data_IF_341060805405
#
_entry.id   IF_341060805405
#
_cell.length_a   1.000
_cell.length_b   1.000
_cell.length_c   1.000
_cell.angle_alpha   90.00
_cell.angle_beta   90.00
_cell.angle_gamma   90.00
#
_symmetry.space_group_name_H-M   'P 1'
#
loop_
_entity.id
_entity.type
_entity.pdbx_description
1 polymer ?
#
# COMPACT_ATOMS: atom_id res chain seq x y z
N UNK A 1 -39.64 -11.95 -23.52
CA UNK A 1 -38.48 -11.08 -23.98
C UNK A 1 -37.65 -11.89 -24.83
N UNK A 2 -36.80 -11.06 -25.86
CA UNK A 2 -36.28 -12.05 -26.85
C UNK A 2 -35.56 -12.00 -26.28
N UNK A 3 -34.22 -13.35 -26.70
CA UNK A 3 -33.37 -13.41 -25.52
C UNK A 3 -32.12 -12.34 -25.95
N UNK A 4 -32.05 -11.77 -27.52
CA UNK A 4 -31.18 -11.12 -27.59
C UNK A 4 -30.80 -9.15 -27.16
N UNK A 5 -32.51 -9.16 -26.93
CA UNK A 5 -33.13 -7.84 -25.73
C UNK A 5 -32.45 -7.97 -24.40
N UNK A 6 -32.64 -9.20 -23.58
CA UNK A 6 -32.18 -9.70 -22.46
C UNK A 6 -30.20 -9.59 -22.60
N UNK A 7 -29.67 -10.53 -23.25
CA UNK A 7 -28.49 -10.04 -23.05
C UNK A 7 -28.05 -8.76 -23.28
N UNK A 8 -28.37 -7.75 -24.20
CA UNK A 8 -27.98 -6.38 -24.42
C UNK A 8 -28.26 -5.53 -23.58
N UNK A 9 -29.32 -6.05 -22.45
CA UNK A 9 -29.49 -5.29 -21.16
C UNK A 9 -28.47 -5.58 -19.83
N UNK A 10 -28.17 -7.17 -19.76
CA UNK A 10 -27.44 -7.54 -18.59
C UNK A 10 -25.68 -7.23 -19.23
N UNK A 11 -25.36 -6.94 -20.75
CA UNK A 11 -24.18 -6.83 -20.82
C UNK A 11 -24.36 -5.09 -20.59
N UNK A 12 -25.25 -4.36 -20.79
CA UNK A 12 -25.23 -2.63 -20.37
C UNK A 12 -24.64 -2.69 -18.38
N UNK A 13 -25.71 -3.44 -17.97
CA UNK A 13 -25.44 -3.09 -16.48
C UNK A 13 -24.42 -3.87 -16.21
N UNK A 14 -23.64 -5.10 -16.77
CA UNK A 14 -22.46 -5.54 -16.14
C UNK A 14 -21.66 -4.76 -16.37
N UNK A 15 -21.40 -4.21 -17.66
CA UNK A 15 -20.10 -3.22 -17.77
C UNK A 15 -20.24 -2.20 -16.91
N UNK A 16 -21.03 -2.02 -16.57
CA UNK A 16 -21.06 -0.43 -15.35
C UNK A 16 -20.96 -0.74 -14.07
N UNK A 17 -21.02 -2.27 -14.33
CA UNK A 17 -20.68 -2.77 -12.61
C UNK A 17 -19.00 -3.16 -12.54
N UNK A 18 -18.86 -3.78 -13.57
CA UNK A 18 -16.85 -3.92 -13.97
C UNK A 18 -16.42 -2.67 -14.22
N UNK A 19 -16.89 -1.35 -14.38
CA UNK A 19 -16.11 -0.13 -14.57
C UNK A 19 -16.07 0.32 -13.77
N UNK A 20 -16.88 0.24 -12.61
CA UNK A 20 -16.72 0.99 -11.04
C UNK A 20 -15.43 0.15 -10.52
N UNK A 21 -14.75 -0.80 -10.56
CA UNK A 21 -14.03 -0.85 -9.10
C UNK A 21 -12.20 -0.58 -10.32
N UNK A 22 -12.40 -0.78 -11.68
CA UNK A 22 -11.82 -0.43 -12.44
C UNK A 22 -11.11 1.23 -11.86
N UNK A 23 -12.75 1.71 -12.17
CA UNK A 23 -11.87 3.21 -11.94
C UNK A 23 -11.74 3.81 -10.17
N UNK A 24 -12.26 3.42 -9.43
CA UNK A 24 -12.01 3.35 -7.94
C UNK A 24 -10.10 2.79 -8.26
N UNK A 25 -9.68 1.98 -9.09
CA UNK A 25 -7.73 1.53 -8.65
C UNK A 25 -7.20 2.72 -9.51
N UNK A 26 -8.05 3.19 -10.62
CA UNK A 26 -7.42 4.38 -11.76
C UNK A 26 -7.39 5.93 -10.66
N UNK A 27 -8.34 5.89 -10.50
CA UNK A 27 -8.30 7.33 -9.50
C UNK A 27 -7.88 7.12 -7.88
N UNK A 28 -7.32 6.24 -7.39
CA UNK A 28 -6.30 6.41 -6.19
C UNK A 28 -5.06 5.50 -6.58
N UNK A 29 -4.76 5.39 -8.04
CA UNK A 29 -3.94 5.31 -8.38
C UNK A 29 -3.35 6.52 -8.86
N UNK A 30 -4.00 7.32 -9.21
CA UNK A 30 -3.45 8.92 -9.98
C UNK A 30 -3.28 10.03 -8.65
N UNK A 31 -4.39 9.45 -7.75
CA UNK A 31 -3.74 10.37 -6.40
C UNK A 31 -2.84 9.87 -5.64
N UNK A 32 -2.48 8.41 -5.68
CA UNK A 32 -1.52 8.11 -5.13
C UNK A 32 0.14 8.46 -5.87
N UNK A 33 0.14 8.75 -6.90
CA UNK A 33 1.39 9.33 -7.37
C UNK A 33 1.53 10.70 -7.87
N UNK A 34 0.91 11.69 -6.64
CA UNK A 34 0.88 12.77 -6.32
C UNK A 34 1.04 13.05 -4.93
N UNK A 35 0.85 11.76 -4.21
CA UNK A 35 1.27 11.88 -2.56
C UNK A 35 2.10 12.37 -2.56
N UNK A 36 3.28 12.68 -2.75
CA UNK A 36 4.56 13.30 -2.06
C UNK A 36 4.19 15.09 -2.73
N UNK A 37 3.45 15.68 -2.96
CA UNK A 37 3.04 16.87 -3.59
C UNK A 37 2.34 17.40 -2.75
N UNK A 38 1.57 17.14 -1.32
CA UNK A 38 0.51 16.75 -0.85
C UNK A 38 0.99 17.00 0.97
N UNK A 39 1.13 17.87 1.33
CA UNK A 39 1.61 17.29 2.93
C UNK A 39 0.71 16.88 3.44
N UNK A 40 -0.32 17.17 3.32
CA UNK A 40 -1.72 16.00 4.24
C UNK A 40 -1.85 14.94 4.10
N UNK A 41 -1.28 14.81 2.79
CA UNK A 41 -1.51 13.23 2.62
C UNK A 41 -0.36 12.68 2.54
N UNK A 42 0.90 12.61 3.04
CA UNK A 42 2.42 12.79 3.30
C UNK A 42 2.98 13.85 3.64
N UNK A 43 3.34 14.14 5.08
CA UNK A 43 4.48 14.75 5.70
C UNK A 43 5.53 14.64 4.93
N UNK A 44 6.54 16.14 4.57
CA UNK A 44 7.21 16.20 3.98
C UNK A 44 8.61 15.67 4.81
N UNK A 45 8.90 14.50 3.85
CA UNK A 45 9.64 13.40 4.27
C UNK A 45 11.09 14.43 4.64
N UNK A 46 12.26 13.68 5.88
CA UNK A 46 12.97 14.23 6.10
C UNK A 46 13.99 13.47 5.09
N UNK A 47 14.96 13.46 4.67
CA UNK A 47 15.96 12.72 4.23
C UNK A 47 17.29 11.99 5.41
N UNK A 48 17.06 10.91 5.70
CA UNK A 48 17.95 10.86 6.92
C UNK A 48 18.98 11.08 6.50
N UNK A 49 19.83 12.12 7.49
CA UNK A 49 21.53 12.67 7.30
C UNK A 49 21.89 11.67 7.51
N UNK A 50 21.85 10.37 7.84
CA UNK A 50 23.11 9.15 8.61
C UNK A 50 24.27 8.41 7.15
N UNK A 51 25.23 8.63 8.22
CA UNK A 51 26.33 7.98 6.74
C UNK A 51 25.74 6.24 7.19
N UNK A 52 26.38 5.45 6.41
CA UNK A 52 26.01 3.78 6.82
C UNK A 52 25.80 3.57 8.44
N UNK A 53 24.92 3.05 8.85
CA UNK A 53 24.40 2.56 10.20
C UNK A 53 26.11 2.20 10.56
N UNK A 54 26.10 2.73 12.15
CA UNK A 54 27.37 2.72 13.13
C UNK A 54 27.23 0.77 13.42
N UNK A 55 25.85 0.27 13.13
CA UNK A 55 26.02 -1.06 14.17
C UNK A 55 25.12 -2.04 13.26
N UNK A 56 25.74 -3.16 13.09
CA UNK A 56 25.68 -4.57 12.61
C UNK A 56 23.74 -5.01 12.63
N UNK A 57 23.04 -5.61 12.22
CA UNK A 57 21.89 -6.30 12.53
C UNK A 57 21.68 -7.13 13.56
N UNK A 58 23.25 -8.12 13.18
CA UNK A 58 23.05 -8.35 15.06
C UNK A 58 23.67 -8.19 15.80
N UNK A 59 24.03 -6.95 15.68
CA UNK A 59 24.41 -6.04 17.16
C UNK A 59 23.08 -5.70 17.64
N UNK A 60 22.18 -5.25 16.68
CA UNK A 60 20.48 -4.77 16.58
C UNK A 60 20.19 -6.39 17.94
N UNK A 61 20.44 -7.25 17.22
CA UNK A 61 19.33 -8.49 17.71
C UNK A 61 20.16 -8.67 19.09
N UNK A 62 21.40 -8.88 19.10
CA UNK A 62 21.68 -8.74 20.30
C UNK A 62 21.62 -7.82 21.58
N UNK A 63 21.55 -6.95 21.43
CA UNK A 63 20.67 -5.44 22.03
C UNK A 63 19.19 -5.94 22.45
N UNK A 64 18.60 -6.44 21.34
CA UNK A 64 16.62 -6.33 22.09
C UNK A 64 16.80 -8.12 22.61
N UNK A 65 17.64 -9.31 22.00
CA UNK A 65 17.18 -10.59 23.09
C UNK A 65 18.10 -10.08 24.29
N UNK A 66 19.06 -9.13 24.50
CA UNK A 66 19.61 -9.25 25.83
C UNK A 66 18.33 -8.24 26.63
N UNK A 67 17.27 -7.54 26.63
CA UNK A 67 16.04 -7.28 26.98
C UNK A 67 14.64 -8.78 27.32
N UNK A 68 14.79 -9.19 28.08
CA UNK A 68 13.60 -10.35 28.57
C UNK A 68 12.40 -9.93 27.79
N UNK A 69 11.90 -8.72 28.57
CA UNK A 69 10.71 -8.03 28.20
C UNK A 69 10.34 -7.89 26.74
N UNK A 70 11.63 -7.87 25.76
CA UNK A 70 11.21 -7.60 24.43
C UNK A 70 10.68 -8.60 23.76
N UNK A 71 11.01 -9.96 24.63
CA UNK A 71 10.45 -11.01 23.99
C UNK A 71 11.20 -11.66 22.78
N UNK A 72 12.05 -11.05 22.29
CA UNK A 72 13.23 -11.14 20.96
C UNK A 72 13.93 -12.66 21.02
N UNK A 73 13.30 -13.76 20.34
CA UNK A 73 14.53 -15.01 20.69
C UNK A 73 15.21 -15.19 18.97
N UNK A 74 14.47 -15.09 17.99
CA UNK A 74 15.27 -15.16 16.66
C UNK A 74 14.55 -14.09 16.04
N UNK A 75 15.15 -14.02 14.39
CA UNK A 75 14.25 -13.28 13.71
C UNK A 75 13.36 -13.86 12.60
N UNK A 76 13.42 -14.92 13.03
CA UNK A 76 12.25 -15.62 12.35
C UNK A 76 10.97 -15.92 12.96
#
# INVERSE_FOLDING_TARGET
MRAEVFWRKVHCWVSIVAALPLLVVALTGILLQVKKDFAWVQPTEQAGSGAEPAVSFEQIFAACAAQPEAGVHSWT
#
